data_IF_018823829962
#
_entry.id   IF_018823829962
#
_cell.length_a   1.000
_cell.length_b   1.000
_cell.length_c   1.000
_cell.angle_alpha   90.00
_cell.angle_beta   90.00
_cell.angle_gamma   90.00
#
_symmetry.space_group_name_H-M   'P 1'
#
loop_
_entity.id
_entity.type
_entity.pdbx_description
1 polymer ?
#
# COMPACT_ATOMS: atom_id res chain seq x y z
N UNK A 1 -61.34 -18.35 9.11
CA UNK A 1 -61.15 -17.08 8.69
C UNK A 1 -59.95 -16.60 8.73
N UNK A 2 -59.34 -16.59 7.59
CA UNK A 2 -57.68 -15.78 7.67
C UNK A 2 -58.58 -14.44 6.64
N UNK A 3 -59.24 -13.57 7.03
CA UNK A 3 -59.66 -12.11 5.96
C UNK A 3 -58.73 -11.45 5.59
N UNK A 4 -58.86 -11.33 4.61
CA UNK A 4 -57.92 -10.82 3.42
C UNK A 4 -56.77 -9.92 3.64
N UNK A 5 -55.46 -10.43 4.25
CA UNK A 5 -54.43 -9.09 3.71
C UNK A 5 -54.05 -8.97 2.28
N UNK A 6 -55.12 -7.73 2.53
CA UNK A 6 -54.49 -7.02 0.78
C UNK A 6 -53.68 -6.48 0.75
N UNK A 7 -52.49 -6.76 0.05
CA UNK A 7 -50.96 -6.24 -0.05
C UNK A 7 -51.19 -4.91 -0.76
N UNK A 8 -52.06 -4.33 -1.33
CA UNK A 8 -52.00 -3.49 -1.93
C UNK A 8 -52.58 -1.89 -0.61
N UNK A 9 -53.30 -2.46 0.00
CA UNK A 9 -53.97 -1.32 1.35
C UNK A 9 -52.56 -0.93 2.20
N UNK A 10 -51.74 -2.33 2.07
CA UNK A 10 -50.25 -1.67 3.41
C UNK A 10 -48.91 -1.15 2.59
N UNK A 11 -49.48 -1.21 1.05
CA UNK A 11 -48.13 -0.20 0.62
C UNK A 11 -49.16 1.45 0.70
N UNK A 12 -50.12 1.66 0.35
CA UNK A 12 -50.96 3.05 1.13
C UNK A 12 -50.20 3.06 1.96
N UNK A 13 -50.76 2.93 3.24
CA UNK A 13 -50.06 3.12 4.64
C UNK A 13 -48.95 3.41 5.08
N UNK A 14 -48.14 3.09 3.65
CA UNK A 14 -46.70 3.65 3.90
C UNK A 14 -46.65 5.02 3.60
N UNK A 15 -47.06 6.33 4.35
CA UNK A 15 -46.24 7.51 4.39
C UNK A 15 -44.83 7.90 3.58
N UNK A 16 -45.27 7.85 2.42
CA UNK A 16 -43.78 8.21 1.28
C UNK A 16 -42.80 9.86 1.91
N UNK A 17 -42.70 9.86 3.02
CA UNK A 17 -42.17 11.06 3.33
C UNK A 17 -41.38 11.84 1.88
N UNK A 18 -41.95 13.16 1.58
CA UNK A 18 -40.58 13.48 0.48
C UNK A 18 -39.56 13.61 0.37
N UNK A 19 -38.78 13.39 -0.68
CA UNK A 19 -37.06 13.19 -0.21
C UNK A 19 -37.23 14.51 0.10
N UNK A 20 -36.02 14.85 1.15
CA UNK A 20 -35.56 16.22 1.58
C UNK A 20 -34.64 17.15 0.32
N UNK A 21 -34.73 18.26 0.12
CA UNK A 21 -34.06 18.78 -0.83
C UNK A 21 -32.44 17.88 -1.00
N UNK A 22 -31.86 17.89 0.30
CA UNK A 22 -30.61 17.44 0.35
C UNK A 22 -30.48 15.74 -0.60
N UNK A 23 -31.46 15.28 -0.43
CA UNK A 23 -31.72 13.63 -0.84
C UNK A 23 -31.56 13.98 -2.26
N UNK A 24 -32.56 15.01 -2.71
CA UNK A 24 -32.97 15.41 -4.31
C UNK A 24 -31.83 15.66 -4.76
N UNK A 25 -31.15 16.23 -4.58
CA UNK A 25 -29.52 17.11 -4.64
C UNK A 25 -28.60 16.12 -4.86
N UNK A 26 -28.48 14.97 -3.74
CA UNK A 26 -27.50 13.96 -4.23
C UNK A 26 -27.80 13.06 -4.95
N UNK A 27 -29.48 12.62 -5.35
CA UNK A 27 -29.73 12.28 -6.41
C UNK A 27 -29.50 12.33 -7.89
N UNK A 28 -30.03 13.28 -7.74
CA UNK A 28 -29.30 14.78 -8.91
C UNK A 28 -27.66 14.56 -9.19
N UNK A 29 -27.15 14.62 -8.37
CA UNK A 29 -25.62 14.46 -8.76
C UNK A 29 -25.25 12.85 -9.21
N UNK A 30 -25.61 12.03 -8.72
CA UNK A 30 -26.12 10.28 -9.08
C UNK A 30 -26.16 10.36 -10.70
N UNK A 31 -27.33 11.12 -10.97
CA UNK A 31 -27.80 10.90 -12.51
C UNK A 31 -27.06 11.67 -13.42
N UNK A 32 -26.11 13.09 -12.86
CA UNK A 32 -25.23 13.33 -13.45
C UNK A 32 -24.02 13.07 -13.94
N UNK A 33 -23.51 12.14 -12.94
CA UNK A 33 -22.69 10.93 -13.24
C UNK A 33 -22.57 10.11 -14.04
N UNK A 34 -24.10 9.84 -14.32
CA UNK A 34 -24.18 8.88 -15.67
C UNK A 34 -25.19 9.54 -16.80
N UNK A 35 -25.11 10.74 -17.14
CA UNK A 35 -25.43 11.36 -18.15
C UNK A 35 -24.47 11.60 -19.19
N UNK A 36 -24.96 11.50 -20.47
CA UNK A 36 -24.04 11.58 -21.58
C UNK A 36 -23.68 12.77 -21.82
N UNK A 37 -24.19 13.59 -21.76
CA UNK A 37 -24.43 14.76 -22.14
C UNK A 37 -25.67 16.13 -21.03
N UNK A 38 -25.51 17.28 -21.71
CA UNK A 38 -25.89 18.01 -20.95
C UNK A 38 -27.80 17.76 -21.07
N UNK A 39 -28.24 17.93 -22.43
CA UNK A 39 -29.55 17.45 -23.09
C UNK A 39 -29.91 16.15 -22.53
N UNK A 40 -29.18 15.03 -22.29
CA UNK A 40 -29.45 13.72 -21.41
C UNK A 40 -29.39 14.12 -20.02
N UNK A 41 -29.05 14.54 -19.40
CA UNK A 41 -28.81 15.17 -17.84
C UNK A 41 -30.68 16.01 -18.08
N UNK A 42 -31.01 16.71 -18.52
CA UNK A 42 -31.84 17.74 -18.67
C UNK A 42 -33.41 16.78 -18.86
N UNK A 43 -33.11 15.84 -19.59
CA UNK A 43 -33.84 14.70 -19.74
C UNK A 43 -34.44 13.67 -18.40
N UNK A 44 -33.33 13.07 -17.78
CA UNK A 44 -33.04 12.26 -16.86
C UNK A 44 -33.83 12.81 -15.78
N UNK A 45 -33.40 14.27 -15.54
CA UNK A 45 -33.70 14.69 -13.89
C UNK A 45 -35.29 15.37 -13.96
N UNK A 46 -35.84 15.71 -15.38
CA UNK A 46 -37.27 15.31 -15.51
C UNK A 46 -38.47 14.45 -15.17
N UNK A 47 -37.38 13.09 -15.94
CA UNK A 47 -38.42 11.95 -15.61
C UNK A 47 -38.30 11.45 -14.70
N UNK A 48 -37.13 11.83 -13.27
CA UNK A 48 -37.29 11.24 -12.30
C UNK A 48 -37.72 12.46 -11.18
N UNK A 49 -38.32 13.42 -11.91
CA UNK A 49 -38.80 14.95 -11.22
C UNK A 49 -37.74 15.22 -9.86
N UNK A 50 -36.71 15.09 -10.63
CA UNK A 50 -35.84 16.24 -9.50
C UNK A 50 -35.37 17.13 -10.20
N UNK A 51 -34.74 18.07 -9.16
CA UNK A 51 -34.65 19.49 -9.39
C UNK A 51 -33.55 19.82 -10.63
N UNK A 52 -34.18 20.71 -11.54
CA UNK A 52 -33.60 21.11 -12.83
C UNK A 52 -33.14 22.76 -13.17
N UNK A 53 -33.27 23.24 -11.71
CA UNK A 53 -33.06 24.56 -12.26
C UNK A 53 -32.02 24.92 -12.40
N UNK A 54 -31.61 26.23 -13.27
CA UNK A 54 -30.31 26.42 -13.89
C UNK A 54 -29.35 26.75 -12.90
N UNK A 55 -29.59 27.34 -11.28
CA UNK A 55 -28.53 26.98 -10.76
C UNK A 55 -27.93 25.32 -10.04
N UNK A 56 -28.93 24.46 -10.37
CA UNK A 56 -28.57 22.97 -10.04
C UNK A 56 -27.90 22.29 -11.28
N UNK A 57 -28.67 22.81 -12.56
CA UNK A 57 -27.58 22.25 -13.47
C UNK A 57 -26.19 23.01 -13.71
N UNK A 58 -26.14 24.18 -13.22
CA UNK A 58 -24.51 24.53 -13.40
C UNK A 58 -23.61 23.95 -12.13
N UNK A 59 -24.25 23.60 -10.95
CA UNK A 59 -23.54 22.99 -9.85
C UNK A 59 -23.23 21.40 -10.71
N UNK A 60 -24.31 20.99 -11.54
CA UNK A 60 -24.24 19.48 -12.17
C UNK A 60 -23.29 19.19 -13.04
N UNK A 61 -23.23 20.04 -14.11
CA UNK A 61 -22.81 20.45 -15.40
C UNK A 61 -21.10 19.69 -15.00
N UNK A 62 -19.90 20.21 -14.31
CA UNK A 62 -18.88 19.67 -13.89
C UNK A 62 -18.84 18.27 -13.44
N UNK A 63 -19.59 17.75 -12.84
CA UNK A 63 -20.06 16.19 -13.01
C UNK A 63 -20.51 15.16 -14.03
N UNK A 64 -20.47 15.83 -15.12
CA UNK A 64 -21.12 15.46 -16.65
C UNK A 64 -19.84 14.30 -16.49
N UNK A 65 -20.15 13.07 -17.08
CA UNK A 65 -18.69 12.08 -17.78
C UNK A 65 -18.27 12.75 -19.72
N UNK A 66 -17.45 13.54 -19.61
CA UNK A 66 -17.25 14.02 -20.94
C UNK A 66 -16.41 12.62 -21.67
N UNK A 67 -17.49 11.41 -21.96
CA UNK A 67 -17.55 10.44 -22.78
C UNK A 67 -18.49 10.81 -23.96
N UNK A 68 -18.00 11.92 -24.78
CA UNK A 68 -18.70 12.10 -25.90
C UNK A 68 -17.18 12.71 -26.39
N UNK A 69 -16.74 11.59 -27.06
CA UNK A 69 -16.00 11.70 -28.51
C UNK A 69 -16.36 12.40 -29.18
N UNK A 70 -15.48 13.75 -29.41
CA UNK A 70 -16.44 14.60 -30.77
C UNK A 70 -15.34 13.98 -31.78
N UNK A 71 -16.66 13.43 -32.67
CA UNK A 71 -16.51 12.69 -33.93
C UNK A 71 -16.36 14.28 -34.62
N UNK A 72 -15.47 14.65 -35.50
CA UNK A 72 -15.10 16.00 -36.11
C UNK A 72 -16.48 15.91 -37.24
N UNK A 73 -17.44 16.83 -36.93
CA UNK A 73 -18.50 17.18 -37.68
C UNK A 73 -17.70 17.52 -39.58
N UNK A 74 -18.60 16.56 -40.07
CA UNK A 74 -19.00 16.94 -41.56
C UNK A 74 -19.14 18.53 -41.95
N UNK A 75 -17.54 19.36 -41.91
CA UNK A 75 -17.55 20.33 -42.95
C UNK A 75 -17.43 19.64 -44.79
N UNK A 76 -19.14 19.88 -44.94
CA UNK A 76 -18.78 19.65 -46.41
C UNK A 76 -18.13 21.11 -47.38
N UNK A 77 -17.03 20.71 -48.24
CA UNK A 77 -17.17 21.91 -48.99
C UNK A 77 -16.78 20.21 -50.25
N UNK A 78 -16.85 20.85 -51.62
CA UNK A 78 -16.84 19.88 -52.43
C UNK A 78 -15.80 20.42 -53.58
N UNK A 79 -15.00 19.79 -54.25
CA UNK A 79 -14.24 19.77 -55.14
C UNK A 79 -13.07 19.44 -55.34
N UNK A 80 -11.74 18.68 -56.15
CA UNK A 80 -11.81 18.05 -57.05
C UNK A 80 -10.58 16.64 -57.09
N UNK A 81 -11.10 15.85 -57.02
CA UNK A 81 -10.09 14.63 -57.94
C UNK A 81 -8.36 14.66 -57.69
N UNK A 82 -7.96 13.62 -57.64
CA UNK A 82 -7.28 12.12 -58.25
C UNK A 82 -6.35 10.89 -57.40
N UNK A 83 -6.79 9.98 -57.77
CA UNK A 83 -6.73 8.54 -57.16
C UNK A 83 -5.12 8.11 -57.50
N UNK A 84 -4.19 6.92 -57.26
CA UNK A 84 -5.46 5.72 -56.85
C UNK A 84 -4.70 5.09 -56.09
N UNK A 85 -5.36 4.40 -55.10
CA UNK A 85 -5.50 2.83 -55.30
C UNK A 85 -4.39 1.42 -54.88
N UNK A 86 -4.61 1.37 -53.78
CA UNK A 86 -3.88 -0.32 -53.43
C UNK A 86 -4.96 -0.77 -52.62
N UNK A 87 -5.20 -2.12 -52.85
CA UNK A 87 -5.82 -3.09 -51.89
C UNK A 87 -5.23 -3.43 -50.81
N UNK A 88 -5.84 -4.02 -49.83
CA UNK A 88 -5.87 -4.80 -48.23
C UNK A 88 -6.85 -5.34 -48.15
N UNK A 89 -7.54 -6.14 -48.20
CA UNK A 89 -8.39 -7.11 -47.68
C UNK A 89 -8.25 -7.66 -45.91
N UNK A 90 -9.12 -7.55 -45.19
CA UNK A 90 -9.47 -8.51 -43.80
C UNK A 90 -8.66 -8.48 -43.49
N UNK A 91 -8.97 -7.88 -41.68
CA UNK A 91 -9.04 -8.27 -40.67
C UNK A 91 -9.99 -8.27 -40.25
N UNK A 92 -11.02 -8.67 -39.79
CA UNK A 92 -12.04 -8.98 -38.78
C UNK A 92 -11.64 -9.89 -37.55
N UNK A 93 -11.31 -9.39 -36.41
CA UNK A 93 -11.02 -9.98 -35.18
C UNK A 93 -11.15 -8.99 -33.99
N UNK A 94 -12.43 -8.84 -33.76
CA UNK A 94 -12.60 -7.92 -32.17
C UNK A 94 -11.71 -8.46 -30.92
N UNK A 95 -10.79 -8.05 -30.39
CA UNK A 95 -10.53 -9.09 -29.31
C UNK A 95 -11.96 -7.96 -28.07
N UNK A 96 -11.92 -9.28 -27.03
CA UNK A 96 -12.77 -8.72 -25.98
C UNK A 96 -12.47 -7.42 -25.10
N UNK A 97 -12.78 -7.02 -23.99
CA UNK A 97 -12.76 -6.30 -23.29
C UNK A 97 -12.40 -6.76 -22.21
N UNK A 98 -11.09 -6.43 -21.62
CA UNK A 98 -10.42 -6.98 -20.18
C UNK A 98 -11.30 -5.87 -19.42
N UNK A 99 -11.21 -6.92 -18.26
CA UNK A 99 -12.03 -6.28 -16.66
C UNK A 99 -11.19 -4.78 -16.60
N UNK A 100 -11.75 -3.86 -16.61
CA UNK A 100 -11.79 -2.71 -16.18
C UNK A 100 -11.27 -2.27 -15.08
N UNK A 101 -10.25 -1.65 -14.95
CA UNK A 101 -9.28 -1.57 -13.44
C UNK A 101 -10.02 -0.75 -12.96
N UNK A 102 -11.00 -0.66 -11.37
CA UNK A 102 -11.46 0.51 -10.70
C UNK A 102 -10.30 1.43 -10.64
N UNK A 103 -10.86 2.55 -11.74
CA UNK A 103 -9.81 4.16 -11.55
C UNK A 103 -9.83 4.86 -10.20
N UNK A 104 -9.08 4.34 -9.22
CA UNK A 104 -9.48 5.63 -7.80
C UNK A 104 -9.67 6.79 -8.21
N UNK A 105 -10.55 7.23 -7.89
CA UNK A 105 -11.01 8.72 -8.16
C UNK A 105 -9.91 9.52 -7.10
N UNK A 106 -10.23 11.19 -7.36
CA UNK A 106 -9.38 12.26 -6.77
C UNK A 106 -9.90 12.37 -5.48
N UNK A 107 -10.81 11.97 -4.98
CA UNK A 107 -11.21 12.15 -3.52
C UNK A 107 -11.17 10.89 -3.17
N UNK A 108 -11.16 9.40 -3.58
CA UNK A 108 -10.59 8.46 -3.22
C UNK A 108 -9.15 8.23 -2.57
N UNK A 109 -8.41 8.76 -3.64
CA UNK A 109 -7.04 9.07 -3.42
C UNK A 109 -6.56 10.06 -2.40
N UNK A 110 -7.41 10.97 -1.98
CA UNK A 110 -7.06 12.09 -1.17
C UNK A 110 -7.61 11.28 0.67
N UNK A 111 -8.66 10.80 0.29
CA UNK A 111 -9.63 10.02 1.57
C UNK A 111 -8.34 8.66 2.15
N UNK A 112 -7.72 8.13 1.26
CA UNK A 112 -6.32 7.50 1.52
C UNK A 112 -5.37 8.21 1.91
N UNK A 113 -4.76 9.52 1.35
CA UNK A 113 -3.95 10.27 1.97
C UNK A 113 -4.03 10.62 3.17
N UNK A 114 -5.13 11.20 3.31
CA UNK A 114 -5.61 11.93 5.15
C UNK A 114 -5.44 11.10 6.05
N UNK A 115 -6.22 9.51 5.38
CA UNK A 115 -6.06 8.37 6.76
C UNK A 115 -4.48 8.04 7.06
N UNK A 116 -3.98 8.16 5.73
CA UNK A 116 -2.19 7.52 6.37
C UNK A 116 -1.52 8.85 6.86
N UNK A 117 -2.15 9.55 6.54
CA UNK A 117 -1.58 10.95 7.74
C UNK A 117 -2.25 10.61 9.17
N UNK A 118 -3.15 9.67 9.42
CA UNK A 118 -3.61 9.64 10.47
C UNK A 118 -4.96 10.74 10.80
N UNK A 119 -5.38 11.05 10.04
CA UNK A 119 -6.96 12.07 10.05
C UNK A 119 -8.38 11.26 10.60
N UNK A 120 -8.89 11.34 11.58
CA UNK A 120 -10.22 10.61 11.88
C UNK A 120 -11.21 10.52 10.94
N UNK A 121 -11.56 9.78 10.92
CA UNK A 121 -12.93 9.12 9.87
C UNK A 121 -13.76 10.30 9.74
N UNK A 122 -13.96 10.85 10.59
CA UNK A 122 -15.52 11.58 10.48
C UNK A 122 -14.56 13.44 9.69
N UNK A 123 -13.49 13.24 10.08
CA UNK A 123 -12.83 14.22 9.42
C UNK A 123 -12.43 14.38 8.07
N UNK A 124 -12.43 12.90 7.37
CA UNK A 124 -12.25 12.53 5.89
C UNK A 124 -13.49 12.67 5.16
N UNK A 125 -14.61 12.01 6.00
CA UNK A 125 -15.78 12.08 5.78
C UNK A 125 -16.25 13.38 5.20
N UNK A 126 -15.72 14.51 5.98
CA UNK A 126 -16.15 16.06 6.19
C UNK A 126 -15.58 16.73 4.63
N UNK A 127 -14.11 16.15 4.35
CA UNK A 127 -13.30 17.04 3.39
C UNK A 127 -13.60 16.27 2.01
N UNK A 128 -13.25 14.92 1.94
CA UNK A 128 -13.92 14.44 0.56
C UNK A 128 -15.25 13.88 0.22
N UNK A 129 -16.40 14.18 1.35
CA UNK A 129 -17.52 13.73 0.87
C UNK A 129 -17.64 12.63 1.07
N UNK A 130 -17.04 11.45 1.06
CA UNK A 130 -17.35 9.97 1.07
C UNK A 130 -18.25 9.94 2.37
N UNK A 131 -19.13 8.78 2.30
CA UNK A 131 -19.62 8.18 3.45
C UNK A 131 -18.15 7.38 4.19
N UNK A 132 -19.25 6.94 5.28
CA UNK A 132 -18.67 6.33 6.49
C UNK A 132 -18.38 4.10 5.78
N UNK A 133 -19.38 3.81 5.07
CA UNK A 133 -19.46 2.85 4.35
C UNK A 133 -18.31 3.07 3.30
N UNK A 134 -18.53 3.84 2.29
CA UNK A 134 -17.48 4.22 1.14
C UNK A 134 -15.80 4.08 1.46
N UNK A 135 -15.91 4.70 2.76
CA UNK A 135 -14.43 5.05 3.23
C UNK A 135 -14.00 3.78 3.91
N UNK A 136 -14.61 2.69 4.23
CA UNK A 136 -14.59 1.50 5.13
C UNK A 136 -14.57 0.59 4.33
N UNK A 137 -14.58 0.49 3.04
CA UNK A 137 -14.89 -0.03 1.67
C UNK A 137 -13.12 0.08 0.88
N UNK A 138 -12.97 1.29 0.76
CA UNK A 138 -11.90 1.90 0.19
C UNK A 138 -10.85 1.35 1.17
N UNK A 139 -10.86 1.52 2.50
CA UNK A 139 -9.16 0.92 3.41
C UNK A 139 -9.56 -0.27 3.46
N UNK A 140 -10.77 -1.36 3.58
CA UNK A 140 -10.61 -3.17 3.28
C UNK A 140 -10.41 -3.17 1.66
N UNK A 141 -10.60 -2.46 0.58
CA UNK A 141 -9.89 -2.65 -0.58
C UNK A 141 -8.42 -2.93 0.24
N UNK A 142 -7.36 -3.62 -0.89
CA UNK A 142 -6.29 -4.55 -0.58
C UNK A 142 -5.42 -2.52 -1.18
N UNK A 143 -4.68 -1.66 -0.38
CA UNK A 143 -4.38 -0.54 -1.11
C UNK A 143 -3.87 -1.08 -2.38
N UNK A 144 -3.78 -0.64 -3.49
CA UNK A 144 -3.56 0.05 -4.71
C UNK A 144 -2.95 0.82 -4.58
N UNK A 145 -1.74 0.48 -3.62
CA UNK A 145 -0.76 1.20 -3.59
C UNK A 145 -0.58 2.00 -5.31
N UNK A 146 -0.40 3.52 -4.96
CA UNK A 146 0.51 4.24 -6.00
C UNK A 146 1.01 3.21 -7.36
N UNK A 147 0.01 3.03 -8.12
CA UNK A 147 0.09 2.64 -8.95
C UNK A 147 1.54 2.58 -9.46
N UNK A 148 2.38 1.98 -9.44
CA UNK A 148 3.68 1.56 -9.75
C UNK A 148 3.09 1.06 -11.25
N UNK A 149 2.81 2.19 -11.93
CA UNK A 149 2.81 1.76 -13.02
C UNK A 149 4.68 1.95 -13.69
N UNK A 150 4.79 0.50 -13.86
CA UNK A 150 5.90 0.07 -14.64
C UNK A 150 5.22 0.64 -16.05
N UNK A 151 5.82 1.92 -16.34
CA UNK A 151 6.31 2.24 -17.94
C UNK A 151 7.03 1.57 -18.53
N UNK A 152 6.76 0.16 -18.73
CA UNK A 152 7.31 -0.69 -19.58
C UNK A 152 7.43 0.55 -21.11
N UNK A 153 8.54 0.58 -21.33
CA UNK A 153 8.80 1.23 -22.29
C UNK A 153 7.77 0.82 -23.55
N UNK A 154 6.63 1.30 -24.12
CA UNK A 154 5.48 0.79 -24.87
C UNK A 154 6.36 0.74 -26.41
N UNK A 155 6.36 -0.42 -26.76
CA UNK A 155 7.03 -1.15 -28.03
C UNK A 155 6.73 -0.03 -28.97
N UNK A 156 5.61 0.64 -29.22
CA UNK A 156 5.99 2.28 -30.22
C UNK A 156 6.93 3.25 -30.12
N UNK A 157 6.98 3.44 -28.41
CA UNK A 157 8.60 3.87 -28.34
C UNK A 157 9.85 3.25 -28.49
N UNK A 158 10.06 1.95 -28.18
CA UNK A 158 11.14 1.47 -28.33
C UNK A 158 11.27 1.69 -30.46
N UNK A 159 10.40 0.99 -31.19
CA UNK A 159 10.86 1.72 -32.31
C UNK A 159 10.94 2.57 -32.87
N UNK A 160 10.22 3.86 -31.92
CA UNK A 160 10.64 5.10 -32.49
C UNK A 160 12.23 5.48 -32.01
N UNK A 161 12.83 4.71 -30.89
CA UNK A 161 13.97 5.29 -31.03
C UNK A 161 15.15 4.60 -31.71
N UNK A 162 14.71 3.45 -32.12
CA UNK A 162 15.11 2.72 -32.80
C UNK A 162 15.18 3.21 -34.79
N UNK A 163 13.99 3.87 -34.62
CA UNK A 163 14.11 4.47 -36.35
C UNK A 163 15.13 6.14 -35.66
N UNK A 164 15.57 6.38 -34.91
CA UNK A 164 15.72 7.48 -34.44
C UNK A 164 17.39 6.99 -34.43
N UNK A 165 18.09 6.22 -34.00
CA UNK A 165 19.14 5.55 -33.90
C UNK A 165 19.55 5.27 -35.48
N UNK A 166 18.71 4.53 -36.29
CA UNK A 166 19.12 4.53 -37.73
C UNK A 166 18.65 5.58 -38.76
N UNK A 167 18.41 6.99 -37.73
CA UNK A 167 18.48 8.21 -38.45
C UNK A 167 19.79 8.98 -39.13
N UNK A 168 19.65 9.59 -40.76
CA UNK A 168 20.76 9.82 -41.25
C UNK A 168 20.75 11.12 -40.42
N UNK A 169 20.84 11.88 -39.92
CA UNK A 169 20.53 13.35 -39.06
C UNK A 169 21.65 13.20 -37.70
N UNK A 170 22.74 12.81 -38.09
CA UNK A 170 23.44 12.84 -36.54
C UNK A 170 22.70 13.57 -35.35
N UNK A 171 21.82 15.01 -34.84
CA UNK A 171 21.47 15.32 -34.02
C UNK A 171 20.03 14.39 -33.62
N UNK A 172 19.49 13.87 -34.82
CA UNK A 172 18.72 12.68 -34.16
C UNK A 172 18.90 11.49 -33.51
N UNK A 173 20.28 11.24 -34.05
CA UNK A 173 20.86 10.02 -33.65
C UNK A 173 21.45 10.49 -31.70
N UNK A 174 21.66 11.11 -31.36
CA UNK A 174 22.58 11.64 -30.20
C UNK A 174 21.51 12.17 -29.08
N UNK A 175 20.16 12.50 -29.83
CA UNK A 175 18.74 12.93 -29.16
C UNK A 175 18.17 11.76 -28.46
N UNK A 176 18.01 10.46 -29.19
CA UNK A 176 17.88 8.91 -29.16
C UNK A 176 18.75 8.34 -27.72
N UNK A 177 20.08 8.33 -28.22
CA UNK A 177 21.35 8.05 -27.29
C UNK A 177 20.90 8.61 -26.19
N UNK A 178 20.61 10.04 -26.14
CA UNK A 178 20.77 10.68 -24.65
C UNK A 178 19.37 10.00 -24.01
N UNK A 179 18.23 9.99 -25.07
CA UNK A 179 16.92 9.54 -24.30
C UNK A 179 16.54 8.06 -23.42
N UNK A 180 18.02 7.39 -24.22
CA UNK A 180 17.87 5.72 -24.07
C UNK A 180 19.04 6.13 -22.71
N UNK A 181 19.54 6.77 -22.45
CA UNK A 181 19.90 6.82 -21.37
C UNK A 181 19.86 7.39 -20.16
N UNK A 182 19.43 8.50 -20.02
CA UNK A 182 18.07 9.21 -19.33
C UNK A 182 16.78 7.78 -18.65
N UNK A 183 16.38 7.40 -19.42
CA UNK A 183 15.39 6.17 -19.15
C UNK A 183 16.22 4.61 -18.74
N UNK A 184 16.96 4.69 -19.33
CA UNK A 184 18.05 3.69 -18.00
C UNK A 184 18.43 4.42 -16.66
N UNK A 185 19.13 5.52 -16.53
CA UNK A 185 19.27 5.82 -15.45
C UNK A 185 18.13 5.79 -14.74
N UNK A 186 16.61 6.39 -14.75
CA UNK A 186 15.29 6.54 -14.45
C UNK A 186 14.97 5.31 -13.88
N UNK A 187 14.98 3.92 -14.70
CA UNK A 187 14.91 2.66 -14.44
C UNK A 187 16.00 2.39 -13.38
N UNK A 188 17.25 2.55 -13.07
CA UNK A 188 18.17 1.96 -12.20
C UNK A 188 17.96 2.80 -10.77
N UNK A 189 17.18 4.00 -10.88
CA UNK A 189 16.65 5.43 -9.48
C UNK A 189 15.75 3.88 -8.93
N UNK A 190 14.58 3.64 -9.92
CA UNK A 190 13.56 2.78 -9.65
C UNK A 190 13.75 1.90 -8.72
N UNK A 191 14.75 1.09 -9.41
CA UNK A 191 14.89 -0.18 -8.71
C UNK A 191 15.61 -0.05 -7.72
N UNK A 192 16.96 0.87 -7.58
CA UNK A 192 17.42 1.35 -6.18
C UNK A 192 16.02 1.47 -5.21
N UNK A 193 14.97 1.97 -5.22
CA UNK A 193 14.17 2.75 -4.56
C UNK A 193 13.27 1.73 -4.03
N UNK A 194 12.57 0.82 -5.32
CA UNK A 194 12.37 -0.74 -4.49
C UNK A 194 13.06 -1.35 -3.52
N UNK A 195 14.45 -1.74 -4.07
CA UNK A 195 15.32 -2.23 -3.08
C UNK A 195 15.72 -1.77 -1.77
N UNK A 196 15.46 -0.32 -1.52
CA UNK A 196 15.57 0.18 -0.24
C UNK A 196 14.04 0.04 0.82
N UNK A 197 12.58 0.14 -0.44
CA UNK A 197 11.89 -0.75 0.54
C UNK A 197 11.56 -1.82 1.10
N UNK A 198 12.37 -2.77 0.15
CA UNK A 198 12.50 -4.08 0.71
C UNK A 198 13.29 -4.16 1.68
N UNK A 199 14.49 -3.54 1.68
CA UNK A 199 15.19 -3.33 2.78
C UNK A 199 14.48 -2.83 4.52
N UNK A 200 13.83 -1.53 4.30
CA UNK A 200 12.95 -0.91 5.05
C UNK A 200 11.95 -2.26 5.43
N UNK A 201 11.16 -3.14 4.58
CA UNK A 201 9.82 -4.08 5.09
C UNK A 201 11.18 -5.08 5.72
N UNK A 202 12.36 -5.35 5.81
CA UNK A 202 12.79 -6.51 6.39
C UNK A 202 12.97 -5.92 7.61
N UNK A 203 13.88 -4.65 7.89
CA UNK A 203 13.86 -4.18 9.08
C UNK A 203 12.87 -4.32 9.50
N UNK A 204 11.40 -3.65 9.66
CA UNK A 204 10.25 -3.19 10.18
C UNK A 204 10.06 -4.57 10.83
N UNK A 205 9.98 -6.08 9.80
CA UNK A 205 9.64 -7.22 10.19
C UNK A 205 10.69 -7.80 11.67
N UNK A 206 12.09 -7.67 11.45
CA UNK A 206 12.99 -7.92 12.50
C UNK A 206 12.62 -7.04 13.98
N UNK A 207 12.44 -5.95 13.56
CA UNK A 207 11.71 -5.38 14.44
C UNK A 207 10.63 -5.90 15.34
N UNK A 208 9.53 -5.84 14.48
CA UNK A 208 8.27 -6.60 15.32
C UNK A 208 8.26 -7.79 15.98
N UNK A 209 9.15 -8.73 15.35
CA UNK A 209 9.83 -10.08 15.96
C UNK A 209 10.70 -9.75 17.28
N UNK A 210 11.20 -8.75 17.27
CA UNK A 210 12.41 -8.71 18.38
C UNK A 210 11.18 -8.00 19.45
N UNK A 211 10.21 -6.85 19.09
CA UNK A 211 9.15 -6.49 20.36
C UNK A 211 8.33 -7.72 20.93
N UNK A 212 8.27 -9.14 19.86
CA UNK A 212 7.03 -10.15 19.78
C UNK A 212 8.05 -10.83 21.35
N UNK A 213 9.22 -11.00 20.88
CA UNK A 213 10.58 -11.54 21.52
C UNK A 213 10.56 -11.35 23.14
N UNK A 214 10.54 -9.96 23.20
CA UNK A 214 10.95 -8.62 24.13
C UNK A 214 9.55 -9.17 25.02
N UNK A 215 8.61 -9.33 24.81
CA UNK A 215 7.49 -9.53 25.51
C UNK A 215 7.02 -10.68 25.75
N UNK A 216 7.57 -11.83 25.04
CA UNK A 216 7.80 -12.79 25.70
C UNK A 216 8.65 -13.10 26.81
N UNK A 217 9.81 -12.45 26.62
CA UNK A 217 10.53 -12.54 27.72
C UNK A 217 9.97 -11.98 29.42
N UNK A 218 8.86 -10.71 28.56
CA UNK A 218 8.63 -9.99 29.68
C UNK A 218 8.02 -11.07 30.40
N UNK A 219 7.04 -12.02 29.52
CA UNK A 219 6.14 -12.66 30.68
C UNK A 219 6.48 -13.74 31.08
N UNK A 220 7.31 -14.15 30.69
CA UNK A 220 8.24 -15.51 31.11
C UNK A 220 8.89 -14.87 32.55
N UNK A 221 9.09 -13.77 32.77
CA UNK A 221 10.01 -13.34 33.85
C UNK A 221 8.88 -12.34 34.73
N UNK A 222 7.70 -12.33 34.37
CA UNK A 222 6.48 -11.92 35.38
C UNK A 222 6.23 -13.41 36.06
N UNK A 223 5.98 -14.07 35.31
CA UNK A 223 5.41 -15.44 35.77
C UNK A 223 6.74 -16.47 36.64
N UNK A 224 7.50 -16.07 36.30
CA UNK A 224 8.71 -16.69 37.44
C UNK A 224 8.68 -15.99 38.45
N UNK A 225 8.83 -14.78 38.21
CA UNK A 225 8.75 -13.36 39.70
C UNK A 225 7.38 -14.31 40.37
N UNK A 226 6.30 -14.33 39.58
CA UNK A 226 5.08 -14.64 40.81
C UNK A 226 5.26 -15.80 41.74
N UNK A 227 6.01 -17.10 40.82
CA UNK A 227 6.38 -18.03 41.42
C UNK A 227 6.87 -18.29 42.45
N UNK A 228 8.17 -17.21 42.48
CA UNK A 228 9.29 -16.62 43.97
C UNK A 228 8.69 -15.97 44.98
N UNK A 229 7.25 -15.61 45.02
CA UNK A 229 6.67 -14.74 46.06
C UNK A 229 6.13 -15.22 47.15
N UNK A 230 5.91 -16.90 46.79
CA UNK A 230 5.21 -17.87 47.65
C UNK A 230 6.35 -18.81 48.12
N UNK A 231 7.77 -18.80 48.21
CA UNK A 231 8.50 -19.06 48.71
C UNK A 231 9.78 -18.66 49.54
N UNK A 232 9.26 -18.08 51.28
CA UNK A 232 10.00 -17.98 52.08
C UNK A 232 11.48 -16.79 52.08
N UNK A 233 11.64 -16.07 52.61
CA UNK A 233 13.02 -15.45 52.85
C UNK A 233 14.57 -16.10 53.07
N UNK A 234 14.96 -15.89 51.75
CA UNK A 234 16.17 -16.10 52.43
C UNK A 234 17.10 -15.50 51.28
N UNK A 235 18.44 -14.61 51.82
CA UNK A 235 19.00 -13.40 51.30
C UNK A 235 19.67 -13.01 49.95
N UNK A 236 19.46 -12.17 49.28
CA UNK A 236 20.13 -11.63 48.15
C UNK A 236 21.71 -12.42 48.11
N UNK A 237 21.72 -13.21 47.30
CA UNK A 237 22.90 -13.24 46.32
C UNK A 237 23.22 -12.30 45.09
N UNK A 238 24.44 -11.41 45.63
CA UNK A 238 25.09 -10.48 45.05
C UNK A 238 25.10 -10.82 43.48
N UNK A 239 24.12 -9.89 42.57
CA UNK A 239 24.83 -9.92 40.97
C UNK A 239 26.03 -9.01 41.32
N UNK A 240 27.35 -9.56 41.13
CA UNK A 240 28.53 -8.87 40.31
C UNK A 240 29.46 -9.70 40.60
N UNK A 241 29.53 -10.47 39.49
CA UNK A 241 30.69 -11.48 39.58
C UNK A 241 30.66 -12.60 38.53
N UNK A 242 31.36 -12.96 37.31
CA UNK A 242 31.18 -14.27 36.77
C UNK A 242 30.52 -14.35 37.25
N UNK A 243 29.51 -15.25 36.12
CA UNK A 243 28.00 -16.79 36.57
C UNK A 243 28.80 -17.75 36.72
N UNK A 244 29.97 -17.88 37.33
CA UNK A 244 30.69 -19.29 37.62
C UNK A 244 30.14 -19.51 38.77
N UNK A 245 30.08 -20.95 39.11
CA UNK A 245 29.68 -21.49 40.51
C UNK A 245 30.74 -21.30 41.25
N UNK A 246 30.47 -21.38 42.72
CA UNK A 246 31.24 -21.68 44.36
C UNK A 246 32.46 -22.66 43.75
N UNK A 247 31.91 -23.94 43.14
CA UNK A 247 32.32 -24.75 42.76
C UNK A 247 33.84 -24.92 41.98
N UNK A 248 33.21 -24.38 40.30
CA UNK A 248 33.69 -23.55 39.02
C UNK A 248 35.06 -22.43 39.83
N UNK A 249 34.63 -21.87 40.63
CA UNK A 249 35.96 -20.75 41.07
C UNK A 249 36.58 -21.58 42.38
N UNK A 250 36.50 -22.66 42.50
CA UNK A 250 37.24 -23.57 43.94
C UNK A 250 38.18 -24.42 42.56
N UNK A 251 37.79 -24.93 41.46
CA UNK A 251 38.84 -25.62 39.93
C UNK A 251 39.68 -24.74 39.81
N UNK A 252 38.98 -24.06 39.47
CA UNK A 252 40.04 -22.27 38.79
C UNK A 252 41.56 -22.21 39.90
N UNK A 253 41.44 -22.22 41.15
CA UNK A 253 41.72 -21.58 41.68
C UNK A 253 43.06 -22.83 42.65
N UNK A 254 42.14 -24.41 42.65
CA UNK A 254 43.33 -25.42 42.18
C UNK A 254 44.32 -25.51 41.33
N UNK A 255 43.47 -25.40 39.85
CA UNK A 255 44.34 -25.33 38.71
C UNK A 255 45.70 -24.24 38.38
N UNK A 256 44.87 -22.84 39.28
CA UNK A 256 46.19 -21.66 39.54
C UNK A 256 47.28 -22.36 40.12
N UNK A 257 47.25 -22.52 41.31
CA UNK A 257 48.20 -22.87 42.67
C UNK A 257 48.82 -23.94 41.61
N UNK A 258 48.50 -25.01 40.73
CA UNK A 258 49.06 -25.95 39.56
C UNK A 258 50.20 -25.71 38.87
N UNK A 259 49.48 -24.28 38.58
CA UNK A 259 50.18 -23.73 37.19
C UNK A 259 51.44 -22.53 38.14
N UNK A 260 51.06 -22.27 39.22
CA UNK A 260 52.30 -21.02 40.21
C UNK A 260 51.70 -19.75 39.84
N UNK A 261 50.15 -19.57 39.49
CA UNK A 261 49.16 -18.56 39.75
C UNK A 261 49.33 -17.88 41.27
N UNK A 262 49.44 -16.97 41.21
CA UNK A 262 49.22 -16.90 42.92
C UNK A 262 47.67 -16.32 43.07
N UNK A 263 46.90 -16.68 43.74
CA UNK A 263 45.20 -16.99 43.88
C UNK A 263 45.49 -16.31 45.25
N UNK A 264 44.37 -15.72 46.03
CA UNK A 264 43.88 -15.82 47.26
C UNK A 264 42.83 -17.07 47.53
N UNK A 265 43.25 -17.77 48.94
CA UNK A 265 42.28 -18.30 49.50
C UNK A 265 40.68 -17.99 49.02
N UNK A 266 40.57 -17.13 49.72
CA UNK A 266 39.04 -16.39 49.62
C UNK A 266 39.43 -15.30 49.15
N UNK A 267 37.96 -15.21 48.02
CA UNK A 267 37.40 -14.11 47.06
C UNK A 267 37.55 -14.20 45.88
N UNK A 268 37.65 -12.75 44.73
CA UNK A 268 37.40 -12.53 43.48
C UNK A 268 38.47 -13.50 43.06
N UNK A 269 38.54 -14.42 42.04
CA UNK A 269 39.81 -14.93 41.07
C UNK A 269 39.82 -13.49 39.95
N UNK A 270 40.96 -13.43 40.00
CA UNK A 270 42.15 -12.58 38.99
C UNK A 270 41.31 -13.16 37.64
N UNK A 271 40.79 -11.76 36.95
CA UNK A 271 40.55 -12.12 35.52
C UNK A 271 41.31 -12.47 34.22
N UNK A 272 42.95 -12.26 34.68
CA UNK A 272 43.71 -13.14 33.86
C UNK A 272 43.63 -14.49 33.70
N UNK A 273 43.71 -14.94 35.53
CA UNK A 273 43.47 -16.77 35.87
C UNK A 273 42.44 -17.32 35.15
N UNK A 274 41.27 -16.64 35.49
CA UNK A 274 40.15 -16.86 34.34
C UNK A 274 40.15 -17.19 32.77
N UNK A 275 40.82 -16.44 32.44
CA UNK A 275 41.07 -16.08 30.79
C UNK A 275 42.39 -17.56 30.91
N UNK A 276 43.12 -17.53 31.65
CA UNK A 276 44.28 -18.71 31.48
C UNK A 276 43.42 -20.18 31.43
N UNK A 277 42.59 -19.92 32.52
CA UNK A 277 42.00 -21.58 32.61
C UNK A 277 41.14 -21.81 31.35
N UNK A 278 40.02 -20.55 30.99
CA UNK A 278 39.28 -20.80 29.93
C UNK A 278 39.80 -21.42 28.75
N UNK A 279 41.75 -20.83 27.94
CA UNK A 279 41.96 -21.64 26.96
C UNK A 279 42.83 -22.64 27.28
N UNK A 280 43.08 -23.21 28.82
CA UNK A 280 43.48 -24.38 28.36
C UNK A 280 42.21 -25.18 29.25
N UNK A 281 41.56 -25.15 28.83
CA UNK A 281 40.00 -25.80 29.27
C UNK A 281 39.00 -25.63 27.70
N UNK A 282 38.97 -24.90 26.86
CA UNK A 282 39.21 -24.91 25.59
C UNK A 282 38.99 -26.20 24.75
N UNK A 283 38.19 -27.13 24.87
CA UNK A 283 38.18 -28.38 24.27
C UNK A 283 38.82 -28.09 22.36
N UNK A 284 39.44 -28.75 22.09
CA UNK A 284 39.86 -28.25 20.71
C UNK A 284 38.66 -29.27 20.13
N UNK A 285 37.94 -27.90 19.24
CA UNK A 285 36.44 -28.64 18.43
C UNK A 285 37.14 -28.88 17.24
N UNK A 286 37.02 -30.35 17.65
CA UNK A 286 37.21 -31.21 16.29
C UNK A 286 36.44 -30.97 15.18
N UNK A 287 37.05 -30.09 14.41
CA UNK A 287 36.97 -29.69 12.73
C UNK A 287 36.60 -31.16 12.04
N UNK A 288 35.37 -31.99 12.37
CA UNK A 288 34.51 -32.87 11.56
C UNK A 288 33.55 -32.54 10.96
N UNK A 289 33.61 -32.72 9.48
CA UNK A 289 32.61 -32.79 8.47
C UNK A 289 33.19 -31.28 7.20
#
# INVERSE_FOLDING_TARGET
MYADLNPAQTAEALELTPPSPDTEAAAARTVARHAHGKEDLVLLLDALGLPHNDDTLTALFPLLTETGATLPMTAKNPATVLAPAVDIAAFDAAPAPAPAGRSVSAFEAMALSMHTNGDSIQGICAATGLSETELSDLLAAPATGTPDVALAVTPEIQELLDWAAAHPAASVRSRAARITADLAELSERRDSEAAQREAEAKVARAKAELEKAQEELRTVKAGTRTTTAAAVAAPIRAALGSGRTREELAAVRAWARENGHQVADTGIVPKRVLQAYDTAHRAPVRKAG
#
